data_IF_303276113298
#
_entry.id   IF_303276113298
#
_cell.length_a   1.000
_cell.length_b   1.000
_cell.length_c   1.000
_cell.angle_alpha   90.00
_cell.angle_beta   90.00
_cell.angle_gamma   90.00
#
_symmetry.space_group_name_H-M   'P 1'
#
loop_
_entity.id
_entity.type
_entity.pdbx_description
1 polymer ?
#
# COMPACT_ATOMS: atom_id res chain seq x y z
N UNK A 1 18.61 3.54 15.68
CA UNK A 1 16.92 4.24 15.30
C UNK A 1 17.72 5.55 14.32
N UNK A 2 17.41 5.25 13.11
CA UNK A 2 17.41 5.97 12.35
C UNK A 2 16.57 7.83 12.27
N UNK A 3 17.57 8.39 11.62
CA UNK A 3 16.93 9.86 12.03
C UNK A 3 15.85 9.89 11.46
N UNK A 4 14.89 10.64 11.72
CA UNK A 4 13.51 11.11 11.37
C UNK A 4 13.96 11.55 10.03
N UNK A 5 13.15 11.71 8.44
CA UNK A 5 13.29 12.21 7.39
C UNK A 5 12.94 13.46 7.64
N UNK A 6 12.91 14.32 6.58
CA UNK A 6 12.60 15.49 6.42
C UNK A 6 11.80 15.30 5.31
N UNK A 7 10.66 16.25 5.64
CA UNK A 7 9.27 16.28 5.01
C UNK A 7 8.83 17.35 5.01
N UNK A 8 7.89 17.94 3.44
CA UNK A 8 7.41 19.39 3.30
C UNK A 8 5.66 18.87 3.37
N UNK A 9 5.10 20.09 4.15
CA UNK A 9 3.55 19.79 3.81
C UNK A 9 3.42 20.41 2.14
N UNK A 10 2.76 19.45 1.36
CA UNK A 10 2.22 19.49 0.05
C UNK A 10 3.55 18.44 -0.76
N UNK A 11 4.14 17.62 -0.27
CA UNK A 11 5.53 17.43 -0.87
C UNK A 11 4.92 16.25 -1.95
N UNK A 12 5.21 15.50 -3.19
CA UNK A 12 4.62 14.28 -3.36
C UNK A 12 6.02 13.26 -2.69
N UNK A 13 5.45 12.04 -2.42
CA UNK A 13 6.41 11.17 -2.61
C UNK A 13 6.90 10.33 -3.40
N UNK A 14 8.35 10.00 -3.14
CA UNK A 14 8.70 9.22 -4.66
C UNK A 14 7.91 7.95 -4.77
N UNK A 15 7.46 7.80 -6.16
CA UNK A 15 6.38 6.42 -6.37
C UNK A 15 6.92 5.37 -6.52
N UNK A 16 6.53 4.29 -6.23
CA UNK A 16 6.87 2.74 -6.68
C UNK A 16 6.02 2.21 -7.27
N UNK A 17 6.41 1.16 -8.29
CA UNK A 17 5.72 0.18 -9.07
C UNK A 17 5.92 -1.13 -8.48
N UNK A 18 5.05 -1.66 -8.60
CA UNK A 18 5.12 -3.15 -8.47
C UNK A 18 4.42 -4.09 -9.75
N UNK A 19 4.67 -4.91 -10.18
CA UNK A 19 4.02 -5.28 -11.43
C UNK A 19 4.93 -6.15 -12.73
N UNK A 20 4.34 -6.88 -13.34
CA UNK A 20 3.07 -7.27 -13.29
C UNK A 20 2.67 -8.41 -12.03
N UNK A 21 1.77 -8.55 -11.60
CA UNK A 21 1.73 -9.09 -10.47
C UNK A 21 1.39 -10.69 -10.91
N UNK A 22 1.52 -11.72 -10.29
CA UNK A 22 1.80 -13.18 -10.56
C UNK A 22 1.26 -14.14 -10.01
N UNK A 23 0.51 -15.26 -10.61
CA UNK A 23 0.20 -16.15 -9.71
C UNK A 23 0.58 -16.83 -8.35
N UNK A 24 2.06 -16.81 -8.96
CA UNK A 24 2.84 -17.24 -7.77
C UNK A 24 3.40 -16.25 -6.82
N UNK A 25 3.21 -14.64 -6.93
CA UNK A 25 3.07 -13.39 -5.95
C UNK A 25 1.87 -14.02 -4.84
N UNK A 26 0.62 -14.30 -5.77
CA UNK A 26 -0.33 -14.64 -5.14
C UNK A 26 -0.46 -15.92 -4.09
N UNK A 27 -0.30 -16.62 -4.47
CA UNK A 27 0.12 -18.32 -3.75
C UNK A 27 1.38 -17.86 -2.48
N UNK A 28 2.03 -17.56 -2.90
CA UNK A 28 2.88 -17.19 -1.80
C UNK A 28 2.51 -16.10 -0.15
N UNK A 29 1.51 -15.57 -0.98
CA UNK A 29 1.21 -14.50 0.47
C UNK A 29 -0.33 -15.15 0.71
N UNK A 30 -1.09 -16.09 0.27
CA UNK A 30 -1.95 -16.71 0.57
C UNK A 30 -1.45 -17.75 1.72
N UNK A 31 -0.47 -18.79 0.85
CA UNK A 31 0.34 -19.45 1.98
C UNK A 31 0.61 -19.03 3.29
N UNK A 32 1.35 -17.88 3.10
CA UNK A 32 1.91 -17.02 4.37
C UNK A 32 0.80 -16.53 5.18
N UNK A 33 -0.19 -15.85 4.55
CA UNK A 33 -1.32 -15.41 5.68
C UNK A 33 -2.19 -17.05 6.14
N UNK A 34 -2.67 -17.56 5.24
CA UNK A 34 -3.37 -18.72 5.65
C UNK A 34 -4.87 -18.71 5.07
N UNK A 35 -5.36 -17.47 4.04
CA UNK A 35 -6.07 -17.08 3.21
C UNK A 35 -5.80 -18.17 1.41
N UNK A 36 -6.69 -19.39 1.84
CA UNK A 36 -7.02 -20.21 1.06
C UNK A 36 -8.12 -20.12 0.24
N UNK A 37 -8.93 -19.06 -0.23
CA UNK A 37 -10.16 -18.86 -0.83
C UNK A 37 -9.60 -19.15 -2.54
N UNK A 38 -10.83 -20.13 -3.12
CA UNK A 38 -10.34 -20.60 -4.31
C UNK A 38 -10.45 -19.27 -4.81
N UNK A 39 -11.05 -18.16 -4.78
CA UNK A 39 -10.78 -16.28 -6.09
C UNK A 39 -9.35 -16.20 -5.93
N UNK A 40 -8.62 -17.12 -5.73
CA UNK A 40 -6.95 -16.97 -5.68
C UNK A 40 -6.07 -17.60 -6.35
N UNK A 41 -6.47 -18.52 -6.67
CA UNK A 41 -5.61 -19.84 -7.19
C UNK A 41 -6.77 -20.39 -8.61
N UNK A 42 -8.49 -20.57 -8.26
CA UNK A 42 -8.95 -21.36 -9.24
C UNK A 42 -9.44 -20.63 -10.02
N UNK A 43 -9.57 -20.15 -11.31
CA UNK A 43 -10.08 -19.58 -12.53
C UNK A 43 -11.12 -19.66 -12.95
N UNK A 44 -12.07 -21.08 -12.72
CA UNK A 44 -13.03 -21.51 -12.67
C UNK A 44 -13.92 -20.92 -11.74
N UNK A 45 -13.23 -21.01 -10.66
CA UNK A 45 -13.81 -20.64 -9.09
C UNK A 45 -14.48 -19.00 -9.55
N UNK A 46 -13.29 -18.63 -10.02
CA UNK A 46 -13.53 -16.94 -9.52
C UNK A 46 -14.17 -16.39 -11.01
N UNK A 47 -14.46 -17.09 -12.28
CA UNK A 47 -15.40 -16.30 -13.27
C UNK A 47 -17.06 -16.99 -12.88
N UNK A 48 -17.24 -18.20 -12.04
CA UNK A 48 -18.52 -18.50 -11.40
C UNK A 48 -18.94 -17.39 -10.47
N UNK A 49 -18.08 -16.90 -9.69
CA UNK A 49 -18.36 -16.20 -8.44
C UNK A 49 -18.23 -14.38 -9.08
N UNK A 50 -18.68 -14.30 -10.34
CA UNK A 50 -18.87 -13.29 -11.13
C UNK A 50 -17.41 -12.18 -11.83
N UNK A 51 -16.11 -12.68 -11.41
CA UNK A 51 -14.55 -12.01 -11.60
C UNK A 51 -14.50 -12.29 -13.08
N UNK A 52 -13.55 -11.59 -13.60
CA UNK A 52 -12.92 -11.67 -14.95
C UNK A 52 -11.97 -12.78 -14.73
N UNK A 53 -11.17 -13.66 -13.49
CA UNK A 53 -10.35 -14.20 -13.37
C UNK A 53 -9.77 -14.13 -12.03
N UNK A 54 -8.90 -15.23 -11.32
CA UNK A 54 -7.94 -14.63 -10.20
C UNK A 54 -8.04 -13.00 -9.69
N UNK A 55 -8.00 -12.99 -8.59
CA UNK A 55 -7.58 -11.77 -7.98
C UNK A 55 -6.88 -11.68 -6.80
N UNK A 56 -6.08 -10.86 -6.78
CA UNK A 56 -5.17 -11.05 -5.54
C UNK A 56 -5.91 -10.85 -4.21
N UNK A 57 -5.44 -10.99 -2.83
CA UNK A 57 -5.88 -10.50 -1.62
C UNK A 57 -5.65 -9.49 -1.17
N UNK A 58 -6.61 -8.00 -0.88
CA UNK A 58 -6.65 -6.81 -0.43
C UNK A 58 -5.48 -6.65 0.25
N UNK A 59 -5.55 -7.39 1.26
CA UNK A 59 -4.11 -7.27 2.38
C UNK A 59 -2.77 -7.67 2.14
N UNK A 60 -2.40 -8.13 0.63
CA UNK A 60 -1.49 -8.24 -0.20
C UNK A 60 -0.72 -6.89 -0.51
N UNK A 61 -1.85 -5.80 -1.11
CA UNK A 61 -2.12 -4.31 -1.57
C UNK A 61 -1.70 -3.84 -0.73
N UNK A 62 -2.35 -3.61 0.92
CA UNK A 62 -2.28 -3.27 2.04
C UNK A 62 -0.54 -3.35 2.51
N UNK A 63 0.32 -4.67 2.32
CA UNK A 63 0.97 -4.59 2.99
C UNK A 63 1.94 -3.99 1.67
N UNK A 64 1.86 -4.00 0.34
CA UNK A 64 2.79 -3.21 -0.09
C UNK A 64 3.08 -1.80 -0.32
N UNK A 65 1.88 -1.00 0.25
CA UNK A 65 1.72 0.49 0.63
C UNK A 65 2.43 0.51 2.05
N UNK A 66 1.97 -0.26 3.03
CA UNK A 66 3.13 -0.42 4.62
C UNK A 66 4.27 -0.22 3.97
N UNK A 67 4.69 -1.16 3.52
CA UNK A 67 6.32 -1.64 2.78
C UNK A 67 7.01 -0.38 2.65
N UNK A 68 6.41 0.21 1.18
CA UNK A 68 6.75 1.16 1.03
C UNK A 68 6.92 2.80 1.65
N UNK A 69 6.05 3.02 2.62
CA UNK A 69 5.84 3.61 3.63
C UNK A 69 6.95 3.30 4.60
N UNK A 70 6.62 2.69 5.00
CA UNK A 70 8.01 2.34 5.52
C UNK A 70 9.81 2.52 5.67
N UNK A 71 9.87 1.99 3.99
CA UNK A 71 10.76 2.15 3.48
C UNK A 71 11.56 3.89 3.28
N UNK A 72 10.43 4.77 3.05
CA UNK A 72 10.37 6.68 2.86
C UNK A 72 10.59 6.89 4.15
N UNK A 73 10.13 6.47 5.29
CA UNK A 73 9.91 7.54 6.62
C UNK A 73 10.95 6.61 7.99
N UNK A 74 11.41 5.51 7.21
CA UNK A 74 11.68 4.28 8.47
C UNK A 74 10.28 3.60 8.79
N UNK A 75 10.71 2.44 9.31
CA UNK A 75 9.79 1.76 9.60
C UNK A 75 9.82 2.14 11.80
N UNK A 76 10.58 2.46 12.50
CA UNK A 76 10.55 2.62 13.58
C UNK A 76 10.27 4.26 13.30
N UNK A 77 10.00 5.10 12.80
CA UNK A 77 9.00 6.16 12.74
C UNK A 77 7.75 6.24 12.72
N UNK A 78 7.05 4.93 11.72
CA UNK A 78 5.80 4.59 11.24
C UNK A 78 4.87 4.76 12.89
N UNK A 79 3.98 6.11 13.06
CA UNK A 79 2.86 5.86 13.92
C UNK A 79 1.62 5.26 13.78
N UNK A 80 1.03 5.60 12.66
CA UNK A 80 -0.16 4.48 12.33
C UNK A 80 -0.32 4.64 10.87
N UNK A 81 -1.08 3.77 10.48
CA UNK A 81 -1.54 3.36 8.75
C UNK A 81 -2.59 2.31 8.81
N UNK A 82 -3.67 3.06 8.29
CA UNK A 82 -4.93 2.56 7.75
C UNK A 82 -5.49 2.40 6.35
N UNK A 83 -5.90 1.40 5.93
CA UNK A 83 -6.47 1.27 4.72
C UNK A 83 -7.63 0.91 4.16
N UNK A 84 -8.24 1.50 2.89
CA UNK A 84 -9.56 1.48 2.28
C UNK A 84 -9.18 0.67 1.23
N UNK A 85 -10.64 -0.56 0.88
CA UNK A 85 -9.70 -1.26 -0.03
C UNK A 85 -11.23 -1.04 -1.20
N UNK A 86 -11.06 -0.72 -2.33
CA UNK A 86 -11.54 -0.07 -3.23
C UNK A 86 -12.00 -0.94 -4.34
N UNK A 87 -11.28 -1.62 -5.23
CA UNK A 87 -11.30 -2.55 -5.79
C UNK A 87 -9.99 -3.64 -6.03
N UNK A 88 -10.49 -5.15 -6.72
CA UNK A 88 -9.31 -6.03 -6.61
C UNK A 88 -8.19 -5.74 -7.89
N UNK A 89 -7.45 -6.38 -7.34
CA UNK A 89 -6.10 -6.28 -8.24
C UNK A 89 -6.38 -7.77 -8.89
N UNK A 90 -5.57 -8.12 -10.13
CA UNK A 90 -6.13 -9.12 -10.78
C UNK A 90 -4.49 -9.19 -11.61
N UNK A 91 -4.04 -10.74 -11.64
CA UNK A 91 -3.02 -11.22 -12.53
C UNK A 91 -2.64 -10.37 -13.66
N UNK A 92 -1.44 -10.27 -13.81
CA UNK A 92 -0.75 -9.56 -14.85
C UNK A 92 -1.16 -7.96 -14.83
N UNK A 93 -1.61 -6.91 -13.46
CA UNK A 93 -1.83 -5.86 -13.44
C UNK A 93 -0.45 -5.02 -12.74
N UNK A 94 -0.37 -4.06 -12.76
CA UNK A 94 0.76 -3.30 -12.49
C UNK A 94 0.45 -2.27 -11.55
N UNK A 95 0.95 -2.41 -10.09
CA UNK A 95 0.18 -1.39 -9.12
C UNK A 95 1.10 -0.16 -9.18
N UNK A 96 0.38 1.09 -9.24
CA UNK A 96 1.71 1.95 -8.83
C UNK A 96 1.21 2.76 -7.27
N UNK A 97 2.28 2.84 -6.59
CA UNK A 97 2.51 3.05 -5.14
C UNK A 97 2.90 4.39 -5.27
N UNK A 98 1.86 5.34 -4.62
CA UNK A 98 1.95 7.01 -4.44
C UNK A 98 1.26 7.61 -3.54
N UNK A 99 1.60 8.84 -3.74
CA UNK A 99 1.32 9.67 -2.39
C UNK A 99 1.77 10.85 -2.11
N UNK A 100 1.25 11.41 -1.31
CA UNK A 100 1.46 13.22 -0.93
C UNK A 100 1.76 13.39 0.68
N UNK A 101 2.22 14.44 1.27
CA UNK A 101 2.41 14.80 2.41
C UNK A 101 0.84 15.93 2.48
N UNK A 102 0.28 15.92 3.15
CA UNK A 102 -0.89 16.48 3.34
C UNK A 102 -0.60 17.57 4.42
N UNK A 103 -0.14 17.31 5.95
CA UNK A 103 0.15 18.22 6.87
C UNK A 103 1.17 17.93 7.32
N UNK A 104 2.42 18.29 8.40
CA UNK A 104 2.71 18.42 9.27
C UNK A 104 2.27 18.91 10.66
N UNK A 105 1.84 18.10 11.90
CA UNK A 105 1.51 18.79 13.05
C UNK A 105 2.92 18.97 13.70
N UNK A 106 3.18 20.20 14.36
CA UNK A 106 4.95 20.96 14.80
C UNK A 106 4.59 20.86 15.63
N UNK A 107 5.01 20.67 17.12
CA UNK A 107 5.13 20.67 18.74
C UNK A 107 6.44 20.93 19.16
N UNK A 108 6.63 21.71 20.72
CA UNK A 108 8.29 22.29 20.46
C UNK A 108 9.61 20.87 20.42
N UNK A 109 9.22 19.40 20.33
CA UNK A 109 10.21 18.56 20.65
C UNK A 109 9.90 17.48 19.29
N UNK A 110 8.48 17.63 18.66
CA UNK A 110 8.35 16.57 17.58
C UNK A 110 7.88 16.91 16.48
N UNK A 111 7.89 16.77 15.12
CA UNK A 111 6.93 16.77 14.23
C UNK A 111 6.61 15.60 13.55
N UNK A 112 5.53 15.60 13.22
CA UNK A 112 4.10 14.51 12.46
C UNK A 112 3.57 14.70 11.37
N UNK A 113 4.37 14.06 10.37
CA UNK A 113 3.50 14.03 8.94
C UNK A 113 2.02 13.20 9.05
N UNK A 114 1.06 13.81 8.25
CA UNK A 114 -0.16 12.88 7.67
C UNK A 114 0.28 12.67 6.37
N UNK A 115 -0.08 11.43 6.02
CA UNK A 115 0.23 11.26 4.58
C UNK A 115 -1.06 10.54 3.90
N UNK A 116 -1.40 11.23 2.99
CA UNK A 116 -2.51 10.39 1.77
C UNK A 116 -1.56 10.04 0.89
N UNK A 117 -2.02 8.06 0.73
CA UNK A 117 -1.51 7.28 -0.06
C UNK A 117 -2.40 6.33 -0.92
N UNK A 118 -1.84 6.13 -2.04
CA UNK A 118 -2.67 5.52 -2.75
C UNK A 118 -2.19 4.06 -3.54
N UNK A 119 -2.87 3.16 -3.81
CA UNK A 119 -2.19 2.00 -4.48
C UNK A 119 -3.23 1.95 -6.04
N UNK A 120 -3.09 2.26 -7.27
CA UNK A 120 -3.36 2.40 -8.50
C UNK A 120 -2.96 1.36 -9.67
N UNK A 121 -3.90 1.36 -10.56
CA UNK A 121 -3.52 0.52 -11.62
C UNK A 121 -4.46 1.72 -12.88
N UNK A 122 -3.20 2.51 -13.36
CA UNK A 122 -3.81 3.25 -14.11
C UNK A 122 -4.45 4.35 -12.80
N UNK A 123 -5.86 4.86 -13.71
CA UNK A 123 -6.44 5.62 -13.09
C UNK A 123 -7.44 4.93 -12.18
N UNK A 124 -7.89 3.86 -12.17
CA UNK A 124 -8.56 2.79 -10.68
C UNK A 124 -7.77 2.74 -9.95
N UNK A 125 -8.15 3.44 -8.59
CA UNK A 125 -7.79 3.12 -7.19
C UNK A 125 -8.28 1.98 -6.42
N UNK A 126 -6.95 0.78 -5.99
CA UNK A 126 -7.35 -0.41 -5.74
C UNK A 126 -7.33 -0.34 -4.12
N UNK A 127 -6.29 0.17 -3.61
CA UNK A 127 -6.26 0.24 -1.99
C UNK A 127 -5.83 2.09 -2.28
N UNK A 128 -6.70 2.36 -1.13
CA UNK A 128 -6.70 4.03 -0.85
C UNK A 128 -5.86 3.99 0.44
N UNK A 129 -4.59 4.60 1.46
CA UNK A 129 -4.26 4.53 2.66
C UNK A 129 -4.10 5.74 3.23
N UNK A 130 -3.81 6.36 4.63
CA UNK A 130 -3.75 7.00 5.06
C UNK A 130 -2.20 6.37 6.25
N UNK A 131 -1.37 7.83 6.58
CA UNK A 131 -0.23 7.18 7.20
C UNK A 131 0.15 8.82 7.95
N UNK A 132 0.54 8.24 9.44
CA UNK A 132 1.16 8.94 10.25
C UNK A 132 2.73 8.68 10.61
N UNK A 133 3.69 9.61 10.28
CA UNK A 133 4.73 9.56 10.90
C UNK A 133 5.72 10.21 11.33
N UNK A 134 6.57 10.13 12.67
CA UNK A 134 7.44 11.24 12.94
C UNK A 134 8.51 11.69 11.91
N UNK A 135 8.62 12.69 11.61
CA UNK A 135 9.39 13.40 10.67
C UNK A 135 10.47 14.39 11.65
N UNK A 136 11.61 14.74 10.86
CA UNK A 136 12.45 15.81 11.24
C UNK A 136 11.78 16.91 11.48
N UNK A 137 11.79 18.04 12.62
CA UNK A 137 11.55 19.36 12.69
C UNK A 137 12.43 20.39 12.01
N UNK A 138 11.74 21.24 11.15
CA UNK A 138 12.70 22.57 10.59
C UNK A 138 13.27 23.35 11.99
#
# INVERSE_FOLDING_TARGET
MREPVLLTAGQDLEPRSIGPVTQTDIVRFAGAGGDFNPLHHDPEYAVRAGLPGVISMGQMQAGMLAAWVADLVHVEHLLGFSVRFASPLQIGETLTLAGDVDSIETTADTAVANLSLQATVGDRVVVSARARARVASN
#
